data_IF_808040267336
#
_entry.id   IF_808040267336
#
_cell.length_a   1.000
_cell.length_b   1.000
_cell.length_c   1.000
_cell.angle_alpha   90.00
_cell.angle_beta   90.00
_cell.angle_gamma   90.00
#
_symmetry.space_group_name_H-M   'P 1'
#
loop_
_entity.id
_entity.type
_entity.pdbx_description
1 polymer ?
#
# COMPACT_ATOMS: atom_id res chain seq x y z
N UNK A 1 20.90 -8.24 -24.51
CA UNK A 1 19.84 -8.20 -25.75
C UNK A 1 18.87 -7.35 -25.57
N UNK A 2 18.31 -6.71 -26.41
CA UNK A 2 16.99 -6.21 -26.27
C UNK A 2 16.04 -5.94 -25.37
N UNK A 3 15.77 -5.28 -24.30
CA UNK A 3 15.10 -4.97 -23.37
C UNK A 3 13.44 -4.30 -23.99
N UNK A 4 13.80 -4.03 -24.92
CA UNK A 4 12.60 -2.90 -25.79
C UNK A 4 11.52 -4.21 -26.44
N UNK A 5 12.13 -5.46 -27.06
CA UNK A 5 11.61 -6.60 -27.29
C UNK A 5 10.81 -7.19 -26.31
N UNK A 6 11.49 -7.39 -25.02
CA UNK A 6 10.56 -8.19 -23.86
C UNK A 6 9.33 -7.27 -23.41
N UNK A 7 9.05 -6.25 -23.57
CA UNK A 7 8.19 -5.26 -23.29
C UNK A 7 7.06 -5.16 -24.41
N UNK A 8 7.28 -6.01 -25.50
CA UNK A 8 6.28 -6.32 -27.21
C UNK A 8 5.85 -7.44 -26.29
N UNK A 9 6.56 -8.44 -26.18
CA UNK A 9 5.69 -9.70 -25.82
C UNK A 9 5.55 -10.16 -24.48
N UNK A 10 5.35 -9.25 -24.09
CA UNK A 10 5.19 -9.25 -22.42
C UNK A 10 4.37 -8.47 -21.39
N UNK A 11 3.64 -7.66 -22.37
CA UNK A 11 2.89 -6.62 -21.86
C UNK A 11 1.90 -6.89 -20.70
N UNK A 12 1.10 -7.86 -21.11
CA UNK A 12 0.06 -8.65 -20.64
C UNK A 12 0.39 -9.13 -18.71
N UNK A 13 1.80 -9.61 -18.71
CA UNK A 13 2.69 -9.72 -17.63
C UNK A 13 3.45 -8.75 -16.68
N UNK A 14 3.85 -7.59 -17.25
CA UNK A 14 3.68 -6.42 -16.75
C UNK A 14 3.03 -5.49 -15.76
N UNK A 15 2.24 -5.71 -16.57
CA UNK A 15 0.56 -4.80 -15.67
C UNK A 15 0.14 -5.89 -14.94
N UNK A 16 0.68 -6.86 -14.13
CA UNK A 16 0.07 -7.36 -13.44
C UNK A 16 1.25 -7.63 -11.59
N UNK A 17 0.95 -6.31 -11.73
CA UNK A 17 1.62 -6.32 -10.55
C UNK A 17 0.97 -6.16 -8.92
N UNK A 18 1.78 -6.42 -7.72
CA UNK A 18 1.61 -6.68 -6.73
C UNK A 18 1.30 -5.33 -6.49
N UNK A 19 0.19 -4.66 -5.47
CA UNK A 19 0.38 -2.92 -5.45
C UNK A 19 -0.28 -2.96 -3.84
N UNK A 20 -0.30 -3.78 -3.22
CA UNK A 20 -0.50 -3.99 -1.90
C UNK A 20 0.86 -3.00 -0.91
N UNK A 21 0.40 -2.04 -0.66
CA UNK A 21 1.23 -1.16 0.70
C UNK A 21 0.75 -1.41 2.38
N UNK A 22 1.69 -2.22 2.91
CA UNK A 22 1.17 -2.83 4.63
C UNK A 22 2.33 -2.61 5.20
N UNK A 23 2.56 -2.24 6.39
CA UNK A 23 3.06 -1.91 7.36
C UNK A 23 2.77 -2.55 8.71
N UNK A 24 3.11 -3.73 8.92
CA UNK A 24 2.70 -4.46 10.43
C UNK A 24 3.94 -4.45 11.13
N UNK A 25 3.81 -4.03 12.60
CA UNK A 25 4.78 -4.46 13.49
C UNK A 25 3.68 -5.02 14.80
N UNK A 26 4.98 -6.27 14.84
CA UNK A 26 4.63 -7.15 16.06
C UNK A 26 3.38 -8.11 16.18
N UNK A 27 2.83 -7.98 14.91
CA UNK A 27 1.12 -8.19 15.00
C UNK A 27 0.41 -7.47 15.83
N UNK A 28 0.81 -6.09 16.12
CA UNK A 28 -0.16 -5.16 17.40
C UNK A 28 -0.50 -3.94 16.42
N UNK A 29 0.32 -3.56 15.88
CA UNK A 29 -0.46 -2.59 14.99
C UNK A 29 -0.09 -2.45 13.38
N UNK A 30 -0.81 -1.99 12.23
CA UNK A 30 -0.61 -2.10 11.19
C UNK A 30 -1.16 -0.57 10.21
N UNK A 31 -0.22 -0.26 9.55
CA UNK A 31 -1.10 0.50 8.47
C UNK A 31 -1.03 -0.27 7.02
N UNK A 32 -2.19 0.32 6.49
CA UNK A 32 -2.22 0.18 5.05
C UNK A 32 -2.91 1.10 3.80
N UNK A 33 -2.54 1.56 2.70
CA UNK A 33 -2.68 2.54 2.58
C UNK A 33 -2.57 2.77 1.17
N UNK A 34 -2.06 4.20 0.44
CA UNK A 34 -1.64 4.02 -0.86
C UNK A 34 -0.14 4.70 -0.98
N UNK A 35 0.38 4.94 0.08
CA UNK A 35 1.87 5.76 0.44
C UNK A 35 2.88 4.47 0.41
N UNK A 36 4.20 4.53 -0.46
CA UNK A 36 5.28 3.90 -0.73
C UNK A 36 6.36 4.53 0.24
N UNK A 37 7.47 3.73 0.68
CA UNK A 37 8.64 4.36 1.41
C UNK A 37 9.48 4.92 0.34
N UNK A 38 9.44 6.14 0.30
CA UNK A 38 10.16 7.27 -1.18
C UNK A 38 10.64 8.61 -0.77
N UNK A 39 11.16 9.24 -1.41
CA UNK A 39 11.26 10.70 -0.89
C UNK A 39 10.24 11.18 -1.60
N UNK A 40 9.65 11.38 -2.25
CA UNK A 40 8.30 12.03 -2.59
C UNK A 40 7.12 11.83 -1.78
N UNK A 41 6.92 10.88 -1.13
CA UNK A 41 5.71 10.88 -0.05
C UNK A 41 6.40 11.54 1.15
N UNK A 42 7.43 11.53 1.42
CA UNK A 42 7.91 12.53 2.85
C UNK A 42 7.81 13.55 2.57
N UNK A 43 8.12 14.49 1.34
CA UNK A 43 9.01 15.70 0.62
C UNK A 43 9.96 15.85 1.08
N UNK A 44 11.20 14.85 0.82
CA UNK A 44 12.47 14.60 0.63
C UNK A 44 12.54 14.68 -0.36
N UNK A 45 13.76 15.50 -0.31
CA UNK A 45 14.18 15.80 -2.38
C UNK A 45 13.63 17.35 -2.18
N UNK A 46 13.58 17.06 -4.39
CA UNK A 46 13.34 18.55 -5.12
C UNK A 46 11.86 18.10 -5.84
N UNK A 47 11.41 16.75 -5.57
CA UNK A 47 10.15 15.70 -5.91
C UNK A 47 8.89 16.76 -5.77
N UNK A 48 7.81 16.80 -6.40
CA UNK A 48 6.32 17.01 -5.86
C UNK A 48 6.20 16.23 -4.73
N UNK A 49 5.59 16.98 -3.61
CA UNK A 49 4.94 16.07 -2.57
C UNK A 49 3.78 15.24 -3.23
N UNK A 50 3.78 13.49 -2.89
CA UNK A 50 3.07 12.72 -3.52
C UNK A 50 1.61 12.71 -1.83
N UNK A 51 0.54 13.49 -2.26
CA UNK A 51 -0.51 13.32 -0.46
C UNK A 51 -1.22 11.99 -0.94
N UNK A 52 -1.24 11.07 -0.37
CA UNK A 52 -2.03 9.58 0.21
C UNK A 52 -2.66 9.43 1.71
N UNK A 53 -3.84 8.89 1.04
CA UNK A 53 -3.95 8.60 2.23
C UNK A 53 -3.82 6.65 2.98
N UNK A 54 -3.73 6.87 4.26
CA UNK A 54 -3.39 5.50 4.93
C UNK A 54 -4.59 5.77 6.33
N UNK A 55 -4.44 4.09 6.24
CA UNK A 55 -4.98 3.91 7.71
C UNK A 55 -4.26 3.10 8.50
N UNK A 56 -4.26 3.55 9.58
CA UNK A 56 -3.48 2.90 10.89
C UNK A 56 -4.79 2.23 11.85
N UNK A 57 -4.42 0.65 11.97
CA UNK A 57 -5.19 -0.17 12.94
C UNK A 57 -4.73 -0.72 13.51
N UNK A 58 -5.73 -1.02 14.67
CA UNK A 58 -4.64 -2.11 16.29
C UNK A 58 -6.32 -3.07 15.97
N UNK A 59 -6.15 -4.27 16.84
CA UNK A 59 -6.85 -5.09 17.48
C UNK A 59 -7.08 -6.26 16.39
N UNK A 60 -8.16 -6.82 15.99
CA UNK A 60 -8.35 -8.51 15.37
C UNK A 60 -7.94 -8.13 13.48
N UNK A 61 -8.12 -6.89 13.01
CA UNK A 61 -7.46 -7.34 11.72
C UNK A 61 -5.78 -6.88 11.44
N UNK A 62 -5.14 -6.81 12.43
CA UNK A 62 -4.13 -6.77 12.14
C UNK A 62 -3.61 -8.06 12.01
N UNK A 63 -3.86 -9.04 12.46
CA UNK A 63 -4.14 -10.77 12.01
C UNK A 63 -4.27 -10.82 10.87
N UNK A 64 -5.53 -10.29 10.34
CA UNK A 64 -6.00 -10.38 9.13
C UNK A 64 -5.34 -9.61 7.79
N UNK A 65 -4.74 -8.59 8.28
CA UNK A 65 -3.34 -8.35 7.43
C UNK A 65 -2.22 -9.30 7.02
N UNK A 66 -1.79 -9.45 8.40
CA UNK A 66 -0.46 -10.24 8.64
C UNK A 66 -0.54 -11.84 7.52
N UNK A 67 -1.98 -12.28 7.94
CA UNK A 67 -2.16 -13.48 6.99
C UNK A 67 -2.46 -13.13 5.93
N UNK A 68 -2.70 -11.84 5.02
CA UNK A 68 -2.83 -11.41 3.63
C UNK A 68 -1.21 -11.79 2.82
N UNK A 69 -0.50 -10.60 4.33
CA UNK A 69 0.69 -10.69 3.97
C UNK A 69 1.79 -12.21 3.11
N UNK A 70 1.15 -13.13 4.48
CA UNK A 70 1.76 -14.42 4.64
C UNK A 70 1.06 -14.93 3.27
N UNK A 71 0.24 -14.70 2.45
CA UNK A 71 -0.52 -15.29 1.71
C UNK A 71 0.75 -14.78 0.50
N UNK A 72 0.62 -13.18 0.50
CA UNK A 72 1.24 -13.05 -1.07
C UNK A 72 3.10 -13.42 -0.79
N UNK A 73 3.43 -13.77 0.94
CA UNK A 73 4.92 -13.91 0.53
C UNK A 73 5.56 -15.12 0.52
N UNK A 74 4.19 -16.64 0.74
CA UNK A 74 4.49 -17.73 0.29
C UNK A 74 4.16 -17.93 -1.38
N UNK A 75 2.99 -17.35 -2.10
CA UNK A 75 3.04 -17.30 -3.41
C UNK A 75 3.76 -18.15 -4.40
N UNK A 76 3.58 -19.23 -5.54
CA UNK A 76 4.50 -19.69 -6.35
C UNK A 76 5.06 -18.11 -7.33
N UNK A 77 4.85 -17.08 -7.22
CA UNK A 77 5.29 -15.71 -8.20
C UNK A 77 6.45 -15.07 -7.39
N UNK A 78 6.80 -15.53 -5.54
CA UNK A 78 7.74 -15.50 -5.38
C UNK A 78 8.83 -16.42 -5.51
N UNK A 79 10.32 -15.12 -5.92
CA UNK A 79 11.66 -16.26 -6.00
C UNK A 79 12.14 -15.37 -4.62
N UNK A 80 13.25 -16.28 -4.07
CA UNK A 80 14.26 -15.46 -3.17
C UNK A 80 15.41 -14.45 -4.16
N UNK A 81 15.96 -13.76 -3.78
CA UNK A 81 16.77 -12.78 -4.37
C UNK A 81 18.25 -13.53 -4.89
N UNK A 82 18.48 -14.23 -4.78
CA UNK A 82 19.57 -14.86 -4.87
C UNK A 82 19.13 -15.84 -6.37
N UNK A 83 18.04 -16.30 -6.13
CA UNK A 83 17.68 -17.06 -7.54
C UNK A 83 16.83 -15.96 -8.93
N UNK A 84 17.14 -15.21 -8.54
CA UNK A 84 16.59 -14.03 -9.59
C UNK A 84 17.75 -13.07 -10.01
N UNK A 85 18.71 -12.26 -9.18
CA UNK A 85 19.44 -12.10 -9.33
C UNK A 85 21.04 -12.70 -9.39
N UNK A 86 22.21 -12.55 -10.21
CA UNK A 86 23.12 -13.23 -10.25
C UNK A 86 24.54 -12.88 -9.34
N UNK A 87 24.45 -12.95 -7.86
CA UNK A 87 25.11 -11.97 -6.94
C UNK A 87 25.62 -13.24 -5.85
N UNK A 88 27.07 -13.15 -6.10
CA UNK A 88 27.74 -13.86 -4.92
C UNK A 88 27.37 -13.60 -3.84
N UNK A 89 27.13 -14.63 -3.24
CA UNK A 89 26.68 -15.05 -1.36
C UNK A 89 27.81 -14.37 -0.77
N UNK A 90 27.39 -13.17 0.35
CA UNK A 90 28.40 -12.31 0.82
C UNK A 90 28.68 -10.90 -0.03
N UNK A 91 28.67 -10.63 -1.48
CA UNK A 91 28.83 -9.45 -1.74
C UNK A 91 27.81 -8.65 -1.49
N UNK A 92 26.66 -8.96 -1.24
CA UNK A 92 25.01 -8.17 -1.08
C UNK A 92 25.26 -7.40 0.39
N UNK A 93 25.55 -8.40 1.24
CA UNK A 93 25.99 -8.06 2.50
C UNK A 93 27.35 -6.46 2.42
N UNK A 94 27.87 -6.92 2.01
CA UNK A 94 28.98 -6.00 2.01
C UNK A 94 29.16 -4.87 0.84
N UNK A 95 27.68 -4.93 0.31
CA UNK A 95 27.07 -3.32 -0.35
C UNK A 95 26.33 -2.60 -0.07
N UNK A 96 25.72 -3.06 1.44
CA UNK A 96 25.15 -2.54 2.22
C UNK A 96 25.61 -1.90 2.76
N UNK A 97 25.94 -0.51 2.72
CA UNK A 97 26.42 0.46 3.68
C UNK A 97 24.92 0.72 4.11
N UNK A 98 24.54 1.20 5.73
CA UNK A 98 23.62 2.08 5.89
C UNK A 98 24.15 3.43 5.97
N UNK A 99 23.58 4.33 4.95
CA UNK A 99 24.00 5.34 5.28
C UNK A 99 24.36 5.91 6.41
N UNK A 100 25.65 6.69 6.46
CA UNK A 100 25.24 7.30 8.16
C UNK A 100 24.45 8.28 7.64
N UNK A 101 23.58 8.37 8.89
CA UNK A 101 22.29 9.16 9.38
C UNK A 101 23.23 10.36 9.38
N UNK A 102 22.43 11.18 8.01
CA UNK A 102 23.23 12.68 7.65
C UNK A 102 23.68 13.16 9.17
N UNK A 103 24.71 13.58 9.38
CA UNK A 103 25.07 14.49 10.82
C UNK A 103 23.47 15.07 10.95
N UNK A 104 23.36 15.57 12.30
CA UNK A 104 22.79 16.81 12.75
C UNK A 104 22.87 17.89 12.28
N UNK A 105 23.05 18.28 10.86
CA UNK A 105 23.83 19.20 9.92
C UNK A 105 23.22 19.02 9.08
N UNK A 106 22.37 18.42 7.73
CA UNK A 106 21.30 18.28 7.00
C UNK A 106 19.83 18.55 7.29
N UNK A 107 19.47 20.12 6.66
CA UNK A 107 18.16 21.07 7.09
C UNK A 107 17.10 20.14 6.86
N UNK A 108 17.34 19.39 5.83
CA UNK A 108 15.71 18.63 5.50
C UNK A 108 15.79 17.42 6.63
N UNK A 109 16.65 16.72 7.41
CA UNK A 109 16.68 15.62 8.39
C UNK A 109 16.24 16.68 9.89
N UNK A 110 16.83 17.80 9.74
CA UNK A 110 15.96 19.09 10.89
C UNK A 110 14.60 19.11 10.93
N UNK A 111 14.32 19.40 9.83
CA UNK A 111 12.97 20.25 9.83
C UNK A 111 12.23 18.84 9.48
N UNK A 112 12.31 17.44 9.27
CA UNK A 112 11.49 16.29 9.52
C UNK A 112 11.45 16.24 11.00
N UNK A 113 12.80 15.63 11.68
CA UNK A 113 12.39 15.72 13.33
C UNK A 113 11.92 16.60 14.13
N UNK A 114 11.98 18.01 13.80
CA UNK A 114 11.29 19.23 14.16
C UNK A 114 9.68 18.82 14.39
N UNK A 115 9.15 18.38 12.91
CA UNK A 115 7.86 18.42 12.48
C UNK A 115 7.50 16.83 13.40
N UNK A 116 8.32 16.33 13.52
CA UNK A 116 7.87 15.10 14.58
C UNK A 116 7.70 15.21 15.90
N UNK A 117 8.61 16.54 16.40
CA UNK A 117 8.36 16.71 17.71
C UNK A 117 7.81 17.64 18.13
N UNK A 118 7.25 18.23 17.13
CA UNK A 118 5.97 19.39 17.36
C UNK A 118 4.82 18.50 17.22
N UNK A 119 4.42 17.75 16.51
CA UNK A 119 3.35 16.50 16.13
C UNK A 119 2.22 16.25 17.11
N UNK A 120 1.08 16.90 17.47
CA UNK A 120 0.37 16.19 18.09
C UNK A 120 0.08 14.94 18.23
N UNK A 121 0.08 14.18 16.65
CA UNK A 121 -0.18 12.93 17.00
C UNK A 121 1.07 12.03 16.90
N UNK A 122 2.16 12.40 17.18
CA UNK A 122 3.68 11.69 17.59
C UNK A 122 3.58 11.74 19.11
N UNK A 123 2.56 12.86 19.30
CA UNK A 123 2.97 13.06 20.83
C UNK A 123 1.83 11.86 21.45
N UNK A 124 0.70 11.86 21.04
CA UNK A 124 -0.36 11.05 21.33
C UNK A 124 0.18 9.74 21.43
N UNK A 125 0.68 9.30 20.35
CA UNK A 125 1.05 7.79 19.56
C UNK A 125 2.30 7.69 21.02
N UNK A 126 3.04 8.34 21.35
CA UNK A 126 4.46 7.70 22.24
C UNK A 126 3.64 7.79 23.40
N UNK A 127 3.07 8.48 24.23
CA UNK A 127 2.21 8.88 25.21
C UNK A 127 1.05 7.88 25.19
N UNK A 128 0.69 6.66 24.48
CA UNK A 128 -0.59 6.03 24.19
C UNK A 128 -1.89 6.57 24.41
N UNK A 129 -2.51 7.35 24.10
CA UNK A 129 -3.78 8.48 24.25
C UNK A 129 -4.46 8.83 22.59
N UNK A 130 -3.27 7.99 21.68
CA UNK A 130 -3.82 8.07 20.59
C UNK A 130 -5.34 8.08 20.40
N UNK A 131 -6.24 9.14 19.84
CA UNK A 131 -7.68 9.11 19.87
C UNK A 131 -8.01 8.15 18.69
N UNK A 132 -9.11 6.84 19.02
CA UNK A 132 -9.03 5.43 17.92
C UNK A 132 -10.65 5.69 17.48
N UNK A 133 -10.62 5.62 16.42
CA UNK A 133 -12.68 5.99 15.80
C UNK A 133 -12.86 4.07 16.31
N UNK A 134 -13.21 3.17 17.13
CA UNK A 134 -13.39 1.93 17.15
C UNK A 134 -14.51 1.66 16.39
N UNK A 135 -14.14 0.89 15.21
CA UNK A 135 -15.12 0.59 14.45
C UNK A 135 -15.09 -1.30 13.84
N UNK A 136 -16.16 -1.80 12.95
CA UNK A 136 -16.42 -3.49 12.55
C UNK A 136 -15.29 -2.79 11.22
N UNK A 137 -14.24 -3.24 10.98
CA UNK A 137 -13.42 -3.34 10.32
C UNK A 137 -13.52 -4.89 9.78
N UNK A 138 -13.12 -4.73 8.02
CA UNK A 138 -12.67 -5.99 7.04
C UNK A 138 -11.54 -5.62 6.13
N UNK A 139 -10.73 -5.84 6.48
CA UNK A 139 -9.99 -6.87 5.25
C UNK A 139 -10.23 -6.75 3.98
N UNK A 140 -10.02 -5.99 2.70
CA UNK A 140 -10.06 -6.61 1.71
C UNK A 140 -8.57 -6.34 0.43
N UNK A 141 -8.25 -7.52 0.05
CA UNK A 141 -6.78 -7.66 -0.56
C UNK A 141 -7.35 -8.93 -1.94
N UNK A 142 -6.73 -8.35 -3.06
CA UNK A 142 -6.59 -8.98 -4.40
C UNK A 142 -6.14 -10.71 -4.19
N UNK A 143 -6.78 -11.68 -4.75
CA UNK A 143 -5.65 -13.06 -4.51
C UNK A 143 -4.23 -13.23 -5.37
N UNK A 144 -3.25 -13.44 -4.59
CA UNK A 144 -1.87 -13.51 -5.45
C UNK A 144 -1.85 -14.24 -6.65
N UNK A 145 -2.62 -15.35 -6.79
CA UNK A 145 -3.07 -15.63 -8.01
C UNK A 145 -3.26 -15.04 -9.19
N UNK A 146 -3.99 -13.58 -8.99
CA UNK A 146 -3.85 -12.39 -9.63
C UNK A 146 -2.57 -12.41 -10.67
N UNK A 147 -1.95 -12.32 -9.79
CA UNK A 147 -0.16 -12.33 -10.29
C UNK A 147 -0.48 -13.42 -11.55
N UNK A 148 -0.79 -14.61 -11.84
CA UNK A 148 -0.73 -15.20 -12.49
C UNK A 148 -1.58 -15.83 -13.90
N UNK A 149 -2.65 -14.97 -13.70
CA UNK A 149 -3.37 -14.86 -14.66
C UNK A 149 -4.90 -15.55 -14.26
N UNK A 150 -5.05 -16.01 -12.95
CA UNK A 150 -6.10 -17.42 -12.69
C UNK A 150 -7.02 -16.75 -11.57
N UNK A 151 -6.59 -15.49 -11.45
CA UNK A 151 -7.90 -14.78 -10.61
C UNK A 151 -9.40 -14.59 -11.71
N UNK A 152 -10.39 -14.87 -11.02
CA UNK A 152 -11.88 -14.54 -11.69
C UNK A 152 -11.96 -13.01 -11.85
N UNK A 153 -12.40 -12.42 -12.47
CA UNK A 153 -12.93 -11.51 -12.39
C UNK A 153 -13.70 -10.45 -11.40
N UNK A 154 -15.22 -11.58 -10.48
CA UNK A 154 -16.05 -11.22 -9.20
C UNK A 154 -14.69 -11.16 -8.01
N UNK A 155 -13.50 -11.83 -8.32
CA UNK A 155 -13.10 -11.89 -7.21
C UNK A 155 -11.99 -10.68 -7.17
N UNK A 156 -12.16 -9.35 -8.00
CA UNK A 156 -11.36 -8.31 -7.44
C UNK A 156 -11.94 -7.30 -6.73
N UNK A 157 -10.77 -6.80 -6.17
CA UNK A 157 -11.41 -5.98 -5.10
C UNK A 157 -12.51 -4.81 -5.65
N UNK A 158 -12.00 -4.06 -6.92
CA UNK A 158 -13.08 -2.96 -7.28
C UNK A 158 -14.67 -4.09 -6.87
N UNK A 159 -14.91 -4.95 -7.07
CA UNK A 159 -16.17 -5.66 -7.23
C UNK A 159 -16.46 -5.98 -5.95
N UNK A 160 -15.62 -6.61 -5.26
CA UNK A 160 -16.11 -6.62 -3.65
C UNK A 160 -16.37 -5.73 -2.88
N UNK A 161 -15.47 -4.59 -3.54
CA UNK A 161 -15.45 -3.29 -2.75
C UNK A 161 -17.20 -2.90 -2.68
N UNK A 162 -17.09 -2.74 -3.99
CA UNK A 162 -18.62 -2.56 -4.47
C UNK A 162 -19.92 -3.55 -3.77
N UNK A 163 -20.06 -4.77 -3.59
CA UNK A 163 -20.74 -5.80 -2.82
C UNK A 163 -20.55 -5.44 -1.36
N UNK A 164 -19.50 -4.96 -0.60
CA UNK A 164 -19.52 -4.81 0.69
C UNK A 164 -20.20 -2.79 0.97
N UNK A 165 -19.84 -2.41 -0.03
CA UNK A 165 -20.23 -0.46 0.27
C UNK A 165 -21.88 -1.35 0.00
N UNK A 166 -22.24 -1.54 -0.32
CA UNK A 166 -24.10 -2.50 -0.12
C UNK A 166 -24.53 -0.93 -0.95
N UNK A 167 -25.87 -0.27 -0.14
CA UNK A 167 -26.44 0.07 -0.81
C UNK A 167 -25.97 1.84 0.31
N UNK A 168 -24.96 2.26 0.36
CA UNK A 168 -25.19 3.33 1.47
C UNK A 168 -26.27 4.38 1.41
N UNK A 169 -26.89 5.12 2.50
CA UNK A 169 -28.44 5.84 2.13
C UNK A 169 -27.55 7.35 2.78
N UNK A 170 -26.68 8.01 2.68
CA UNK A 170 -26.19 9.48 3.24
C UNK A 170 -25.63 10.03 2.04
N UNK A 171 -24.39 9.17 2.26
CA UNK A 171 -22.84 9.43 1.62
C UNK A 171 -22.04 8.60 1.21
N UNK A 172 -21.41 9.21 -0.05
CA UNK A 172 -20.41 8.59 -0.13
C UNK A 172 -19.31 9.18 -0.59
N UNK A 173 -18.10 9.11 0.08
CA UNK A 173 -16.64 9.78 -0.52
C UNK A 173 -15.77 9.04 -1.03
N UNK A 174 -15.61 9.15 -2.21
CA UNK A 174 -14.37 8.67 -3.20
C UNK A 174 -13.27 9.68 -3.09
N UNK A 175 -11.91 9.01 -2.80
CA UNK A 175 -10.51 9.50 -2.53
C UNK A 175 -9.51 8.78 -3.74
N UNK A 176 -9.14 9.13 -4.76
CA UNK A 176 -8.57 8.15 -5.82
C UNK A 176 -7.64 9.59 -6.17
N UNK A 177 -6.52 8.61 -6.80
CA UNK A 177 -5.84 9.35 -7.77
C UNK A 177 -5.83 9.65 -9.01
N UNK A 178 -6.43 8.41 -9.66
CA UNK A 178 -7.41 8.35 -10.89
C UNK A 178 -8.68 7.85 -10.64
N UNK A 179 -9.50 8.69 -11.25
CA UNK A 179 -10.97 8.28 -11.28
C UNK A 179 -11.35 7.86 -12.71
N UNK A 180 -11.72 6.33 -12.90
CA UNK A 180 -11.80 5.77 -13.91
C UNK A 180 -12.40 4.70 -14.37
N UNK A 181 -13.70 5.14 -14.00
CA UNK A 181 -14.89 4.01 -13.17
C UNK A 181 -14.82 3.32 -14.96
N UNK A 182 -15.49 1.85 -14.88
CA UNK A 182 -16.22 0.83 -15.67
C UNK A 182 -17.47 1.67 -16.10
N UNK A 183 -17.93 1.29 -17.39
CA UNK A 183 -19.54 1.29 -17.71
C UNK A 183 -20.20 0.56 -16.25
N UNK A 184 -19.97 -0.46 -15.97
CA UNK A 184 -20.51 -0.65 -15.00
C UNK A 184 -20.43 0.31 -13.56
N UNK A 185 -19.55 0.59 -13.06
CA UNK A 185 -19.25 1.39 -11.96
C UNK A 185 -20.25 2.91 -11.92
N UNK A 186 -19.64 3.29 -13.02
CA UNK A 186 -20.66 4.45 -13.38
C UNK A 186 -22.51 4.41 -13.53
N UNK A 187 -23.41 3.56 -13.98
CA UNK A 187 -24.01 2.54 -13.79
C UNK A 187 -24.62 2.86 -12.64
N UNK A 188 -23.51 2.11 -11.33
CA UNK A 188 -24.03 1.55 -9.65
C UNK A 188 -23.95 3.31 -9.16
N UNK A 189 -23.03 3.92 -9.88
CA UNK A 189 -22.92 5.46 -8.90
C UNK A 189 -24.36 6.71 -9.31
N UNK A 190 -24.73 6.35 -10.34
CA UNK A 190 -25.80 7.10 -11.28
C UNK A 190 -27.24 6.09 -10.14
N UNK A 191 -27.27 5.13 -9.65
CA UNK A 191 -28.22 4.14 -9.02
C UNK A 191 -28.40 4.68 -7.74
N UNK A 192 -27.00 5.12 -6.87
CA UNK A 192 -27.11 5.28 -5.82
C UNK A 192 -27.38 7.50 -5.67
N UNK A 193 -27.19 7.98 -7.05
CA UNK A 193 -27.85 9.02 -6.77
C UNK A 193 -29.14 9.48 -7.29
N UNK A 194 -29.28 8.15 -7.80
CA UNK A 194 -31.40 8.68 -8.16
C UNK A 194 -32.18 7.95 -6.87
N UNK A 195 -31.46 7.24 -5.86
CA UNK A 195 -32.37 6.96 -4.59
C UNK A 195 -32.18 7.99 -3.29
N UNK A 196 -31.37 8.36 -3.80
CA UNK A 196 -30.76 9.39 -2.46
C UNK A 196 -29.78 9.11 -1.88
#
# INVERSE_FOLDING_TARGET
MLRPLGYITDFSRLNRRMHNKSFTVDGVVTLVGGRNIGDAYFGAGEEPLFSDLDVMAIGPVVEDVADDFARYWYCKSVSPLQQVLDVPEGEMADRIELPRLPGHNDAMTHRYLRKMESSPFINHLVDGTLPLIWAKTRLLSDDPAKGEGKAKRHSLLPQRLFDIMGSPSERIDIISSYFVPTRAGVAQLLRMVRKG
#
